data_IF_277308693535
#
_entry.id   IF_277308693535
#
_cell.length_a   1.000
_cell.length_b   1.000
_cell.length_c   1.000
_cell.angle_alpha   90.00
_cell.angle_beta   90.00
_cell.angle_gamma   90.00
#
_symmetry.space_group_name_H-M   'P 1'
#
loop_
_entity.id
_entity.type
_entity.pdbx_description
1 polymer ?
#
# COMPACT_ATOMS: atom_id res chain seq x y z
N UNK A 1 8.70 -22.89 -12.75
CA UNK A 1 9.20 -21.40 -12.35
C UNK A 1 7.89 -20.60 -12.18
N UNK A 2 7.20 -20.59 -13.47
CA UNK A 2 5.90 -20.02 -14.18
C UNK A 2 5.17 -20.19 -13.45
N UNK A 3 4.59 -21.48 -12.59
CA UNK A 3 3.74 -21.43 -11.88
C UNK A 3 2.92 -20.97 -10.39
N UNK A 4 4.51 -20.31 -9.65
CA UNK A 4 4.17 -19.17 -8.69
C UNK A 4 4.09 -18.43 -8.91
N UNK A 5 4.21 -17.48 -9.91
CA UNK A 5 4.08 -16.07 -10.10
C UNK A 5 2.39 -16.27 -10.88
N UNK A 6 1.94 -16.74 -11.52
CA UNK A 6 0.78 -16.93 -12.16
C UNK A 6 0.06 -17.14 -10.54
N UNK A 7 -0.37 -18.01 -9.70
CA UNK A 7 -0.86 -18.07 -8.45
C UNK A 7 -0.48 -17.16 -7.93
N UNK A 8 0.45 -16.25 -7.38
CA UNK A 8 0.55 -15.22 -6.69
C UNK A 8 -0.25 -13.43 -7.27
N UNK A 9 -0.31 -13.61 -8.69
CA UNK A 9 -0.99 -12.60 -9.35
C UNK A 9 -2.47 -12.56 -8.88
N UNK A 10 -2.84 -13.59 -8.78
CA UNK A 10 -4.34 -13.62 -8.15
C UNK A 10 -4.58 -12.98 -6.76
N UNK A 11 -3.63 -13.51 -6.03
CA UNK A 11 -3.46 -13.13 -4.98
C UNK A 11 -3.59 -11.94 -4.30
N UNK A 12 -2.76 -10.98 -5.40
CA UNK A 12 -1.90 -9.95 -4.85
C UNK A 12 -2.93 -8.59 -5.39
N UNK A 13 -3.19 -7.52 -4.62
CA UNK A 13 -4.02 -6.40 -4.81
C UNK A 13 -3.43 -5.82 -6.17
N UNK A 14 -4.49 -5.61 -7.01
CA UNK A 14 -4.17 -5.07 -8.49
C UNK A 14 -4.14 -3.32 -8.70
N UNK A 15 -4.50 -2.82 -7.33
CA UNK A 15 -4.17 -1.47 -7.02
C UNK A 15 -3.70 -1.42 -5.89
N UNK A 16 -2.43 -0.45 -5.77
CA UNK A 16 -1.87 -0.47 -4.34
C UNK A 16 -1.55 0.79 -3.31
N UNK A 17 -3.57 0.79 -3.26
CA UNK A 17 -4.20 1.08 -2.13
C UNK A 17 -3.72 0.68 -0.53
N UNK A 18 -3.30 1.31 0.12
CA UNK A 18 -2.92 0.35 1.54
C UNK A 18 -4.77 0.66 2.08
N UNK A 19 -4.88 -0.36 2.75
CA UNK A 19 -5.94 -1.02 3.58
C UNK A 19 -5.79 0.04 5.02
N UNK A 20 -6.97 0.73 5.63
CA UNK A 20 -6.90 1.24 7.18
C UNK A 20 -5.66 0.49 8.41
N UNK A 21 -6.14 -0.61 8.18
CA UNK A 21 -5.29 -1.68 8.83
C UNK A 21 -4.05 -2.12 8.23
N UNK A 22 -3.61 -2.35 7.11
CA UNK A 22 -2.52 -2.01 6.44
C UNK A 22 -1.36 -0.62 7.17
N UNK A 23 -2.17 0.45 6.99
CA UNK A 23 -1.47 1.84 7.79
C UNK A 23 -1.25 1.37 9.38
N UNK A 24 -2.23 1.13 10.22
CA UNK A 24 -1.93 0.81 11.05
C UNK A 24 -0.97 -0.09 11.58
N UNK A 25 -0.89 -1.50 11.11
CA UNK A 25 0.22 -2.27 11.47
C UNK A 25 1.26 -1.38 11.02
N UNK A 26 1.85 -0.79 10.08
CA UNK A 26 3.07 -0.39 9.84
C UNK A 26 3.13 0.52 10.55
N UNK A 27 2.58 1.07 11.67
CA UNK A 27 2.49 2.52 12.01
C UNK A 27 2.69 1.88 13.80
N UNK A 28 1.95 0.67 13.92
CA UNK A 28 2.54 0.15 15.27
C UNK A 28 4.04 -0.58 15.27
N UNK A 29 4.66 -0.91 14.13
CA UNK A 29 6.01 -1.31 14.02
C UNK A 29 7.08 -0.14 13.90
N UNK A 30 6.12 0.81 13.42
CA UNK A 30 7.49 2.44 13.83
C UNK A 30 7.09 2.91 14.95
N UNK A 31 5.80 2.72 16.07
CA UNK A 31 5.94 2.97 16.91
C UNK A 31 6.99 2.16 17.91
N UNK A 32 7.12 1.06 17.51
CA UNK A 32 8.44 -0.18 18.20
C UNK A 32 9.54 0.49 18.16
N UNK A 33 9.96 1.08 16.37
CA UNK A 33 11.77 1.50 16.58
C UNK A 33 12.03 2.99 16.76
N UNK A 34 10.25 3.67 17.26
CA UNK A 34 10.54 5.23 17.88
C UNK A 34 9.14 5.40 18.27
N UNK A 35 9.74 5.21 19.96
CA UNK A 35 8.50 5.75 20.83
C UNK A 35 8.03 7.05 20.44
N UNK A 36 8.55 7.84 20.57
CA UNK A 36 8.18 9.28 20.21
C UNK A 36 6.88 9.58 19.48
N UNK A 37 6.74 9.09 18.14
CA UNK A 37 5.87 8.97 16.91
C UNK A 37 4.39 8.43 17.71
N UNK A 38 4.25 8.03 18.67
CA UNK A 38 3.18 7.11 19.26
C UNK A 38 1.98 8.11 18.89
N UNK A 39 1.91 9.34 19.58
CA UNK A 39 0.55 10.02 19.41
C UNK A 39 0.14 11.11 18.29
N UNK A 40 1.06 10.69 17.02
CA UNK A 40 0.88 11.23 15.66
C UNK A 40 -0.33 9.99 15.11
N UNK A 41 -0.70 11.19 13.78
CA UNK A 41 -1.93 10.39 13.73
C UNK A 41 -1.39 9.34 12.36
N UNK A 42 -1.59 7.85 12.07
CA UNK A 42 -0.67 7.15 11.37
C UNK A 42 -1.77 7.82 9.92
N UNK A 43 -3.00 8.25 9.75
CA UNK A 43 -3.28 8.58 8.38
C UNK A 43 -2.49 10.15 7.79
N UNK A 44 -2.05 11.01 8.82
CA UNK A 44 -1.48 12.23 8.37
C UNK A 44 0.09 11.79 7.58
N UNK A 45 0.63 10.58 7.62
CA UNK A 45 1.51 10.67 6.58
C UNK A 45 1.44 9.91 5.69
N UNK A 46 0.62 9.79 4.62
CA UNK A 46 -0.52 8.87 4.04
C UNK A 46 -0.58 9.76 2.95
N UNK A 47 -0.16 10.36 2.36
CA UNK A 47 -0.79 11.37 0.69
C UNK A 47 -0.70 10.30 -0.28
N UNK A 48 -2.05 9.91 -0.29
CA UNK A 48 -1.92 9.23 -1.66
C UNK A 48 -2.43 10.07 -2.46
N UNK A 49 -2.48 11.30 -3.09
CA UNK A 49 -2.68 11.78 -4.29
C UNK A 49 -1.78 11.68 -5.25
N UNK A 50 -0.67 11.29 -5.49
CA UNK A 50 -0.15 10.54 -6.15
C UNK A 50 0.04 9.57 -6.99
N UNK A 51 -0.60 8.48 -6.14
CA UNK A 51 -0.93 7.14 -6.13
C UNK A 51 -2.21 7.12 -6.85
N UNK A 52 -3.41 8.37 -6.39
CA UNK A 52 -4.45 8.39 -7.35
C UNK A 52 -4.29 8.60 -8.72
N UNK A 53 -3.05 9.78 -8.95
CA UNK A 53 -3.18 10.46 -10.25
C UNK A 53 -2.40 9.49 -10.99
N UNK A 54 -1.68 8.57 -10.57
CA UNK A 54 -0.96 7.21 -11.32
C UNK A 54 -2.00 6.55 -11.73
N UNK A 55 -2.96 5.94 -10.91
CA UNK A 55 -4.52 5.10 -11.58
C UNK A 55 -5.38 6.00 -12.08
N UNK A 56 -5.70 6.99 -11.75
CA UNK A 56 -6.53 8.33 -13.00
C UNK A 56 -6.16 8.51 -14.16
N UNK A 57 -4.84 8.32 -14.73
CA UNK A 57 -3.88 8.22 -15.80
C UNK A 57 -4.46 6.38 -16.69
N UNK A 58 -4.89 6.21 -15.94
CA UNK A 58 -4.91 4.13 -16.27
C UNK A 58 -4.00 3.30 -16.28
N UNK A 59 -2.91 3.78 -15.62
CA UNK A 59 -1.14 3.75 -15.79
C UNK A 59 -1.36 1.97 -15.43
N UNK A 60 -1.84 2.13 -14.34
CA UNK A 60 -1.88 0.72 -13.22
C UNK A 60 -2.59 -0.47 -14.22
N UNK A 61 -3.95 0.17 -14.73
CA UNK A 61 -4.94 -0.58 -15.35
C UNK A 61 -3.90 -1.53 -16.95
N UNK A 62 -3.09 -0.43 -16.88
CA UNK A 62 -2.45 -0.99 -17.97
C UNK A 62 -1.23 -2.27 -18.23
N UNK A 63 -0.68 -2.46 -16.82
CA UNK A 63 0.09 -2.83 -16.32
C UNK A 63 0.24 -4.61 -16.42
N UNK A 64 -1.17 -4.46 -16.22
CA UNK A 64 -1.88 -6.54 -16.25
C UNK A 64 -2.67 -6.65 -17.51
N UNK A 65 -2.39 -5.94 -18.53
CA UNK A 65 -3.04 -6.29 -19.80
C UNK A 65 -2.16 -7.40 -20.61
#
# INVERSE_FOLDING_TARGET
MDIFYENQERSLERKPYPTAGAIENIFALAVRENPAIRDFNPLALWDLHYVREIDDSGYIDRLYR
#
